data_IF_020209624722
#
_entry.id   IF_020209624722
#
_cell.length_a   1.000
_cell.length_b   1.000
_cell.length_c   1.000
_cell.angle_alpha   90.00
_cell.angle_beta   90.00
_cell.angle_gamma   90.00
#
_symmetry.space_group_name_H-M   'P 1'
#
loop_
_entity.id
_entity.type
_entity.pdbx_description
1 polymer ?
#
# COMPACT_ATOMS: atom_id res chain seq x y z
N UNK A 1 -12.04 28.17 -67.59
CA UNK A 1 -13.41 27.57 -67.09
C UNK A 1 -12.79 26.20 -66.43
N UNK A 2 -12.99 26.26 -64.66
CA UNK A 2 -12.44 25.46 -64.08
C UNK A 2 -11.02 25.67 -63.71
N UNK A 3 -10.32 25.48 -62.48
CA UNK A 3 -10.74 25.01 -61.05
C UNK A 3 -9.90 25.49 -59.53
N UNK A 4 -10.14 25.69 -58.96
CA UNK A 4 -9.24 26.17 -57.53
C UNK A 4 -8.30 25.05 -57.05
N UNK A 5 -7.46 25.47 -56.66
CA UNK A 5 -7.15 25.02 -54.58
C UNK A 5 -5.99 25.74 -54.34
N UNK A 6 -6.36 26.86 -53.19
CA UNK A 6 -5.63 27.46 -52.82
C UNK A 6 -5.36 26.52 -51.43
N UNK A 7 -3.82 25.74 -51.69
CA UNK A 7 -3.30 25.62 -50.34
C UNK A 7 -2.88 26.02 -49.02
N UNK A 8 -4.36 26.22 -48.14
CA UNK A 8 -3.92 26.73 -46.33
C UNK A 8 -2.72 25.82 -46.28
N UNK A 9 -1.44 26.25 -46.06
CA UNK A 9 -0.45 25.38 -44.95
C UNK A 9 -0.61 26.02 -43.58
N UNK A 10 -1.44 25.31 -42.95
CA UNK A 10 -2.10 25.51 -41.08
C UNK A 10 -0.70 24.25 -40.83
N UNK A 11 0.01 25.51 -40.00
CA UNK A 11 1.41 24.60 -39.69
C UNK A 11 0.32 24.58 -37.88
N UNK A 12 0.05 23.34 -37.77
CA UNK A 12 -0.67 23.25 -36.28
C UNK A 12 0.66 22.59 -35.26
N UNK A 13 0.70 24.05 -34.81
CA UNK A 13 1.71 24.06 -33.58
C UNK A 13 0.86 23.05 -32.44
N UNK A 14 1.77 22.09 -32.51
CA UNK A 14 1.71 20.53 -31.64
C UNK A 14 2.33 21.24 -30.37
N UNK A 15 1.22 22.22 -29.30
CA UNK A 15 2.08 22.47 -28.20
C UNK A 15 1.56 20.88 -27.41
N UNK A 16 2.74 19.96 -27.09
CA UNK A 16 3.24 19.03 -26.26
C UNK A 16 3.04 19.73 -25.35
N UNK A 17 2.13 20.03 -24.06
CA UNK A 17 2.09 20.16 -22.70
C UNK A 17 2.41 18.66 -22.58
N UNK A 18 4.23 19.11 -22.48
CA UNK A 18 4.83 18.41 -21.03
C UNK A 18 4.12 18.81 -19.92
N UNK A 19 3.15 17.83 -19.69
CA UNK A 19 3.01 18.20 -18.46
C UNK A 19 4.62 17.64 -17.20
N UNK A 20 5.47 19.01 -17.33
CA UNK A 20 6.10 18.55 -16.27
C UNK A 20 5.40 18.45 -14.66
N UNK A 21 4.85 17.57 -14.53
CA UNK A 21 3.78 17.99 -13.03
C UNK A 21 5.61 17.98 -12.26
N UNK A 22 5.79 19.63 -11.23
CA UNK A 22 6.62 19.48 -10.44
C UNK A 22 6.43 18.70 -9.79
N UNK A 23 7.01 17.77 -9.30
CA UNK A 23 6.64 16.94 -8.29
C UNK A 23 6.68 17.38 -6.73
N UNK A 24 5.49 17.71 -6.59
CA UNK A 24 5.36 18.48 -4.99
C UNK A 24 6.11 17.23 -4.23
N UNK A 25 7.14 17.25 -3.58
CA UNK A 25 8.27 16.69 -2.71
C UNK A 25 7.52 15.55 -2.07
N UNK A 26 8.03 14.42 -2.02
CA UNK A 26 7.51 13.68 -1.35
C UNK A 26 8.18 14.03 0.44
N UNK A 27 7.07 14.24 0.86
CA UNK A 27 7.48 15.07 2.68
C UNK A 27 7.97 13.75 3.79
N UNK A 28 8.08 14.03 4.57
CA UNK A 28 7.93 12.88 5.93
C UNK A 28 6.58 13.50 6.60
N UNK A 29 5.72 12.63 7.53
CA UNK A 29 4.49 13.04 7.76
C UNK A 29 4.34 13.52 9.33
N UNK A 30 5.47 13.71 10.13
CA UNK A 30 5.45 14.32 11.25
C UNK A 30 6.70 15.25 11.15
N UNK A 31 6.63 16.57 12.42
CA UNK A 31 7.63 17.24 12.21
C UNK A 31 8.42 17.07 12.75
N UNK A 32 9.05 15.52 13.21
CA UNK A 32 10.33 15.06 13.08
C UNK A 32 11.30 15.19 12.05
N UNK A 33 12.30 16.15 12.33
CA UNK A 33 13.27 16.37 11.12
C UNK A 33 13.99 15.23 11.11
N UNK A 34 14.60 14.02 12.01
CA UNK A 34 15.70 13.40 12.31
C UNK A 34 15.62 12.43 11.08
N UNK A 35 14.70 12.15 10.35
CA UNK A 35 14.83 11.25 9.11
C UNK A 35 15.77 12.01 7.95
N UNK A 36 15.70 12.99 7.57
CA UNK A 36 15.77 14.08 6.78
C UNK A 36 17.08 14.21 7.25
N UNK A 37 17.56 14.52 8.44
CA UNK A 37 18.86 14.93 9.24
C UNK A 37 19.71 13.32 9.21
N UNK A 38 19.92 12.44 8.31
CA UNK A 38 20.22 11.45 8.52
C UNK A 38 20.52 10.55 9.67
N UNK A 39 19.78 11.06 10.62
CA UNK A 39 19.65 10.36 12.32
C UNK A 39 18.99 9.08 12.03
N UNK A 40 19.61 8.59 13.21
CA UNK A 40 19.23 7.13 13.36
C UNK A 40 18.41 6.32 13.94
N UNK A 41 17.64 5.18 13.65
CA UNK A 41 16.07 5.27 13.88
C UNK A 41 15.55 5.11 15.15
N UNK A 42 16.18 5.63 16.11
CA UNK A 42 15.95 5.19 17.34
C UNK A 42 15.56 7.44 17.62
N UNK A 43 16.24 7.89 16.90
CA UNK A 43 15.60 9.48 17.07
C UNK A 43 14.53 9.68 16.42
N UNK A 44 13.43 8.28 15.41
CA UNK A 44 12.14 8.73 15.00
C UNK A 44 11.42 7.67 15.14
N UNK A 45 12.02 6.59 15.48
CA UNK A 45 10.94 5.55 15.67
C UNK A 45 10.17 5.00 17.09
N UNK A 46 8.89 5.05 16.88
CA UNK A 46 8.62 4.84 18.48
C UNK A 46 8.48 3.06 18.67
N UNK A 47 9.14 2.54 19.43
CA UNK A 47 9.00 1.23 19.81
C UNK A 47 8.29 0.92 20.75
N UNK A 48 7.74 -0.55 20.48
CA UNK A 48 6.73 -1.16 20.93
C UNK A 48 7.03 -1.00 22.92
N UNK A 49 6.13 -2.07 23.61
CA UNK A 49 6.37 -2.06 25.05
C UNK A 49 7.83 -2.56 25.23
N UNK A 50 8.61 -3.33 24.37
CA UNK A 50 9.79 -4.01 24.39
C UNK A 50 11.20 -3.04 24.70
N UNK A 51 10.98 -1.87 23.88
CA UNK A 51 12.17 -0.63 24.07
C UNK A 51 12.60 -0.95 22.82
N UNK A 52 12.81 -2.28 22.01
CA UNK A 52 13.43 -2.23 21.31
C UNK A 52 13.11 -1.23 19.79
N UNK A 53 14.07 -0.58 19.14
CA UNK A 53 13.47 0.35 18.30
C UNK A 53 13.11 -0.16 16.91
N UNK A 54 13.40 -1.16 16.78
CA UNK A 54 13.26 -1.68 15.19
C UNK A 54 11.69 -2.48 15.55
N UNK A 55 11.22 -2.63 16.49
CA UNK A 55 10.00 -3.01 16.77
C UNK A 55 8.52 -1.90 16.92
N UNK A 56 9.11 -1.11 16.49
CA UNK A 56 8.26 0.11 15.06
C UNK A 56 8.06 0.31 13.80
N UNK A 57 9.45 -0.57 13.06
CA UNK A 57 9.55 -1.04 11.92
C UNK A 57 8.53 -1.86 11.38
N UNK A 58 8.37 -1.55 9.66
CA UNK A 58 7.53 -2.58 8.98
C UNK A 58 8.04 -3.89 8.61
N UNK A 59 7.30 -5.31 8.96
CA UNK A 59 7.23 -6.34 8.55
C UNK A 59 7.60 -6.71 10.02
N UNK A 60 8.06 -8.09 10.17
CA UNK A 60 8.37 -9.43 11.20
C UNK A 60 8.88 -8.96 12.31
N UNK A 61 8.77 -7.55 12.97
CA UNK A 61 9.61 -7.11 14.10
C UNK A 61 8.85 -7.06 15.55
N UNK A 62 7.60 -7.32 15.48
CA UNK A 62 6.94 -7.97 16.61
C UNK A 62 7.08 -8.53 17.48
N UNK A 63 7.24 -8.73 18.98
CA UNK A 63 6.94 -9.56 19.65
C UNK A 63 8.01 -10.46 19.30
N UNK A 64 9.35 -10.43 19.17
CA UNK A 64 10.75 -11.01 18.88
C UNK A 64 10.06 -11.46 17.08
N UNK A 65 9.72 -11.19 16.18
CA UNK A 65 9.56 -11.02 14.88
C UNK A 65 8.51 -12.07 14.50
N UNK A 66 7.49 -12.45 15.99
CA UNK A 66 6.21 -13.24 15.62
C UNK A 66 5.18 -12.46 15.06
N UNK A 67 4.92 -11.23 15.14
CA UNK A 67 4.01 -10.60 14.05
C UNK A 67 4.42 -9.33 13.76
N UNK A 68 3.67 -9.32 12.38
CA UNK A 68 3.97 -8.24 11.56
C UNK A 68 3.03 -6.95 11.72
N UNK A 69 4.07 -5.82 11.49
CA UNK A 69 3.22 -4.66 11.48
C UNK A 69 3.37 -3.98 10.02
N UNK A 70 2.29 -3.70 10.08
CA UNK A 70 1.94 -2.82 8.40
C UNK A 70 2.19 -1.84 8.28
N UNK A 71 3.41 -1.38 9.51
CA UNK A 71 3.72 0.54 8.84
C UNK A 71 5.18 0.55 9.73
N UNK A 72 4.84 2.21 9.67
CA UNK A 72 6.05 2.92 10.98
C UNK A 72 5.65 3.21 12.35
N UNK A 73 5.76 3.31 13.05
CA UNK A 73 5.46 3.87 14.16
C UNK A 73 6.23 4.78 14.65
N UNK A 74 6.01 6.13 14.40
CA UNK A 74 6.65 7.68 14.90
C UNK A 74 6.35 8.19 15.76
N UNK A 75 7.33 8.48 17.02
CA UNK A 75 6.93 9.34 18.19
C UNK A 75 6.78 10.84 17.71
N UNK A 76 6.24 11.26 18.73
CA UNK A 76 6.18 12.91 18.39
C UNK A 76 7.20 13.87 19.35
N UNK A 77 7.73 15.04 18.50
CA UNK A 77 8.72 15.64 19.32
C UNK A 77 8.09 16.42 20.05
N UNK A 78 6.78 16.58 20.37
CA UNK A 78 6.50 18.07 21.16
C UNK A 78 4.82 17.22 21.83
N UNK A 79 4.81 17.59 23.14
CA UNK A 79 3.94 17.43 24.32
C UNK A 79 3.23 18.53 24.99
N UNK A 80 1.87 18.30 25.30
CA UNK A 80 1.27 19.15 26.27
C UNK A 80 1.45 18.94 27.87
N UNK A 81 1.23 19.86 28.49
CA UNK A 81 0.88 19.60 30.25
C UNK A 81 0.58 17.99 30.68
N UNK A 82 -0.57 17.59 30.18
CA UNK A 82 -1.18 16.03 30.18
C UNK A 82 -0.07 15.11 29.51
N UNK A 83 1.33 15.23 28.79
CA UNK A 83 1.79 14.28 27.91
C UNK A 83 1.43 13.74 26.74
N UNK A 84 0.56 14.42 26.47
CA UNK A 84 -0.29 14.00 24.92
C UNK A 84 0.25 14.66 24.33
N UNK A 85 0.26 13.83 23.12
CA UNK A 85 0.95 14.62 21.67
C UNK A 85 0.50 15.71 20.96
N UNK A 86 1.28 16.99 20.22
CA UNK A 86 1.03 18.39 20.08
C UNK A 86 1.13 17.95 18.43
N UNK A 87 2.04 17.22 18.00
CA UNK A 87 2.77 17.32 16.45
C UNK A 87 1.19 17.25 15.40
N UNK A 88 1.45 18.41 14.28
CA UNK A 88 0.75 17.57 13.42
C UNK A 88 1.15 16.70 12.12
N UNK A 89 -0.27 15.87 11.83
CA UNK A 89 0.48 15.00 10.65
C UNK A 89 0.17 15.53 9.82
N UNK A 90 0.41 15.04 8.87
CA UNK A 90 0.56 15.79 6.69
C UNK A 90 0.51 14.74 5.73
N UNK A 91 -0.06 15.34 4.95
CA UNK A 91 -0.41 14.06 3.62
C UNK A 91 1.40 14.23 3.12
N UNK A 92 1.88 13.25 2.79
CA UNK A 92 3.13 13.15 2.57
C UNK A 92 3.09 12.90 0.84
N UNK A 93 2.26 13.40 0.31
CA UNK A 93 1.91 13.60 -1.49
C UNK A 93 0.47 14.19 -1.26
N UNK A 94 0.07 15.28 -2.51
CA UNK A 94 -0.80 15.46 -2.86
C UNK A 94 -1.71 14.10 -3.39
N UNK A 95 -3.32 14.30 -3.23
CA UNK A 95 -3.81 12.95 -2.94
C UNK A 95 -5.24 13.46 -2.84
N UNK A 96 -6.64 12.36 -3.22
CA UNK A 96 -7.83 12.70 -2.28
C UNK A 96 -7.83 11.65 -1.31
N UNK A 97 -8.86 12.24 -0.02
CA UNK A 97 -8.65 11.64 1.29
C UNK A 97 -9.81 10.80 0.68
N UNK A 98 -9.91 9.21 0.96
CA UNK A 98 -10.18 8.35 0.03
C UNK A 98 -10.97 7.58 1.65
N UNK A 99 -10.66 8.18 2.80
CA UNK A 99 -11.68 7.21 4.13
C UNK A 99 -11.39 8.34 5.12
N UNK A 100 -11.99 8.09 6.32
CA UNK A 100 -11.85 9.04 7.31
C UNK A 100 -12.45 8.20 8.96
N UNK A 101 -12.01 7.78 9.68
CA UNK A 101 -12.60 7.11 10.87
C UNK A 101 -12.08 8.06 11.96
N UNK A 102 -13.39 8.67 12.49
CA UNK A 102 -13.74 9.82 13.52
C UNK A 102 -13.69 9.44 14.66
N UNK A 103 -14.12 7.85 15.02
CA UNK A 103 -14.26 7.36 16.04
C UNK A 103 -13.02 6.01 16.53
N UNK A 104 -12.39 6.36 17.84
CA UNK A 104 -11.35 6.21 18.03
C UNK A 104 -11.46 4.19 18.51
N UNK A 105 -12.86 4.03 18.92
CA UNK A 105 -13.06 2.65 19.38
C UNK A 105 -13.57 1.45 17.96
N UNK A 106 -13.53 2.07 17.20
CA UNK A 106 -13.79 1.11 15.91
C UNK A 106 -12.70 0.42 15.01
N UNK A 107 -11.38 0.91 15.84
CA UNK A 107 -10.67 -0.69 14.77
C UNK A 107 -9.47 -0.26 16.01
N UNK A 108 -8.12 -1.55 15.54
CA UNK A 108 -7.15 -0.70 16.43
C UNK A 108 -6.54 0.20 15.81
N UNK A 109 -6.50 0.98 14.51
CA UNK A 109 -6.10 2.12 14.12
C UNK A 109 -7.06 3.16 14.81
N UNK A 110 -7.51 3.36 15.11
CA UNK A 110 -8.81 4.13 15.90
C UNK A 110 -9.33 5.19 15.08
N UNK A 111 -9.04 6.73 15.14
CA UNK A 111 -9.14 7.49 14.46
C UNK A 111 -7.81 7.81 13.07
N UNK A 112 -8.56 7.51 11.84
CA UNK A 112 -7.59 7.53 10.72
C UNK A 112 -7.99 8.34 9.72
N UNK A 113 -6.84 8.58 9.00
CA UNK A 113 -7.15 9.20 7.73
C UNK A 113 -6.42 7.85 6.54
N UNK A 114 -7.52 7.90 5.17
CA UNK A 114 -6.21 7.25 3.97
C UNK A 114 -6.53 8.18 2.90
N UNK A 115 -5.48 8.66 2.03
CA UNK A 115 -5.17 10.03 1.13
C UNK A 115 -4.67 8.58 0.09
N UNK A 116 -5.37 8.64 -0.95
CA UNK A 116 -5.19 8.12 -2.41
C UNK A 116 -4.81 9.10 -2.73
N UNK A 117 -3.40 8.65 -3.52
CA UNK A 117 -2.31 9.39 -4.31
C UNK A 117 -2.37 9.04 -6.03
N UNK A 118 -3.53 9.39 -6.34
CA UNK A 118 -4.87 9.29 -7.82
C UNK A 118 -3.47 9.92 -9.33
N UNK A 119 -2.58 10.29 -9.14
CA UNK A 119 -1.97 11.16 -9.85
C UNK A 119 -0.67 10.53 -9.79
N UNK A 120 -0.03 9.46 -8.90
CA UNK A 120 0.87 8.63 -9.03
C UNK A 120 0.89 7.34 -10.04
N UNK A 121 1.96 6.85 -10.70
CA UNK A 121 1.91 5.60 -11.25
C UNK A 121 3.00 4.72 -10.73
N UNK A 122 2.34 3.32 -10.11
CA UNK A 122 0.92 3.44 -10.07
C UNK A 122 -0.24 4.41 -8.44
N UNK A 123 -1.13 4.29 -8.84
CA UNK A 123 -1.34 5.45 -8.13
C UNK A 123 -1.88 3.79 -6.23
N UNK A 124 -1.28 4.27 -5.29
CA UNK A 124 -1.13 3.68 -3.87
C UNK A 124 -1.75 5.33 -3.02
N UNK A 125 -1.83 4.30 -2.03
CA UNK A 125 -2.88 4.66 -0.70
C UNK A 125 -1.32 5.07 0.17
N UNK A 126 -1.87 6.12 1.27
CA UNK A 126 -1.15 6.21 2.53
C UNK A 126 -1.78 6.41 3.87
N UNK A 127 -1.94 5.50 5.05
CA UNK A 127 -2.54 5.22 5.76
C UNK A 127 -2.55 6.09 7.44
N UNK A 128 -2.72 7.30 8.04
CA UNK A 128 -2.12 7.64 9.12
C UNK A 128 -3.35 7.68 10.00
N UNK A 129 -2.53 6.79 11.15
CA UNK A 129 -3.27 6.59 12.01
C UNK A 129 -3.20 6.83 13.49
N UNK A 130 -4.12 6.44 14.54
CA UNK A 130 -4.00 6.73 16.04
C UNK A 130 -4.36 8.36 16.22
N UNK A 131 -4.88 9.55 15.65
CA UNK A 131 -5.06 10.88 15.53
C UNK A 131 -5.87 10.95 16.76
N UNK A 132 -5.50 11.79 17.50
CA UNK A 132 -5.83 12.33 18.65
C UNK A 132 -7.36 13.12 17.95
N UNK A 133 -7.43 13.75 17.05
CA UNK A 133 -8.28 14.80 16.18
C UNK A 133 -8.01 14.50 14.53
N UNK A 134 -8.92 14.75 13.48
CA UNK A 134 -8.83 14.57 12.30
C UNK A 134 -8.97 16.51 12.20
N UNK A 135 -8.36 16.99 11.30
CA UNK A 135 -8.29 18.47 10.99
C UNK A 135 -9.68 18.65 10.08
N UNK A 136 -9.82 20.28 10.74
CA UNK A 136 -10.99 20.78 9.68
C UNK A 136 -10.81 20.19 7.99
N UNK A 137 -11.51 20.43 7.36
CA UNK A 137 -11.56 19.79 6.14
C UNK A 137 -11.69 18.56 5.50
N UNK A 138 -10.72 18.06 6.51
CA UNK A 138 -10.24 16.24 6.14
C UNK A 138 -11.75 15.65 5.96
N UNK A 139 -12.35 15.69 4.93
CA UNK A 139 -13.70 14.93 4.54
C UNK A 139 -13.03 13.81 3.39
N UNK A 140 -13.93 13.10 2.91
CA UNK A 140 -13.81 11.93 1.62
C UNK A 140 -14.40 12.74 0.82
N UNK A 141 -13.69 12.39 -0.32
CA UNK A 141 -13.59 13.04 -1.67
C UNK A 141 -12.76 14.29 -2.04
N UNK A 142 -12.17 14.91 -0.59
CA UNK A 142 -11.44 16.55 -0.75
C UNK A 142 -10.29 15.90 -0.86
N UNK A 143 -9.24 16.96 -1.92
CA UNK A 143 -8.08 16.97 -2.11
C UNK A 143 -7.03 17.52 -1.60
N UNK A 144 -6.24 16.89 -1.25
CA UNK A 144 -5.06 17.61 -0.39
C UNK A 144 -3.72 17.67 -1.07
N UNK A 145 -2.60 18.75 -0.55
CA UNK A 145 -1.51 19.24 -1.67
C UNK A 145 -0.50 18.00 -0.05
N UNK A 146 0.77 17.98 -0.71
CA UNK A 146 2.05 17.71 -0.36
C UNK A 146 2.03 18.51 1.09
N UNK A 147 1.95 18.22 2.38
CA UNK A 147 2.39 19.37 3.80
C UNK A 147 1.16 19.59 3.96
N UNK A 148 -0.03 18.78 3.64
CA UNK A 148 -1.50 19.44 4.34
C UNK A 148 -1.86 18.65 5.01
N UNK A 149 -2.06 19.72 6.48
CA UNK A 149 -2.48 18.99 8.02
C UNK A 149 -3.77 18.03 7.92
N UNK A 150 -3.52 16.89 7.97
CA UNK A 150 -4.79 15.67 8.72
C UNK A 150 -5.23 15.99 9.65
N UNK A 151 -4.56 16.17 10.54
CA UNK A 151 -4.31 15.90 11.95
C UNK A 151 -3.78 16.23 12.74
N UNK A 152 -3.81 15.99 14.26
CA UNK A 152 -3.14 15.76 15.45
C UNK A 152 -2.58 14.50 15.64
N UNK A 153 -1.56 14.29 16.08
CA UNK A 153 -0.77 13.05 16.49
C UNK A 153 -1.58 12.58 17.73
N UNK A 154 -1.52 11.00 17.98
CA UNK A 154 -2.24 10.52 19.59
C UNK A 154 -1.89 9.46 19.74
N UNK A 155 -2.92 8.83 20.41
CA UNK A 155 -2.63 7.66 20.89
C UNK A 155 -4.48 6.90 20.98
N UNK A 156 -5.50 7.17 19.66
CA UNK A 156 -6.38 6.21 19.38
C UNK A 156 -6.83 5.02 19.18
N UNK A 157 -6.85 4.18 19.51
CA UNK A 157 -6.72 2.83 19.39
C UNK A 157 -7.45 2.17 19.88
N UNK A 158 -8.65 1.18 19.32
CA UNK A 158 -9.37 0.63 20.47
C UNK A 158 -8.91 -0.64 21.69
N UNK A 159 -7.92 -0.61 21.67
CA UNK A 159 -6.80 -0.95 22.96
C UNK A 159 -6.18 0.52 23.48
N UNK A 160 -5.59 0.56 24.39
CA UNK A 160 -4.79 1.74 25.90
C UNK A 160 -3.95 1.37 24.48
N UNK A 161 -3.22 2.64 24.50
CA UNK A 161 -1.71 2.98 24.11
C UNK A 161 -1.10 3.67 25.23
N UNK A 162 0.02 3.79 25.88
CA UNK A 162 0.40 4.64 27.03
C UNK A 162 0.79 5.77 26.82
N UNK A 163 0.60 7.37 26.91
CA UNK A 163 0.73 8.44 26.55
C UNK A 163 2.77 8.36 26.24
N UNK A 164 3.37 7.98 26.72
CA UNK A 164 5.08 7.86 26.44
C UNK A 164 5.27 6.72 25.42
N UNK A 165 3.90 6.11 24.29
CA UNK A 165 4.09 6.04 23.61
C UNK A 165 3.31 5.61 22.58
N UNK A 166 2.43 7.39 22.64
CA UNK A 166 1.33 7.89 21.28
C UNK A 166 2.27 8.12 20.44
N UNK A 167 1.90 7.95 19.18
CA UNK A 167 2.92 7.46 17.79
C UNK A 167 1.84 7.71 17.06
N UNK A 168 2.47 8.45 15.28
CA UNK A 168 1.75 8.18 14.54
C UNK A 168 1.97 6.61 13.59
N UNK A 169 1.08 6.72 13.30
CA UNK A 169 1.42 4.64 13.01
C UNK A 169 0.84 4.88 11.62
N UNK A 170 2.21 4.62 10.60
CA UNK A 170 2.04 5.01 9.22
C UNK A 170 1.98 4.25 8.37
N UNK A 171 1.73 4.06 7.27
CA UNK A 171 1.53 2.76 6.21
C UNK A 171 1.02 3.49 4.88
N UNK A 172 1.70 2.73 3.97
CA UNK A 172 1.69 2.84 2.45
C UNK A 172 1.41 1.34 1.72
N UNK A 173 0.82 1.88 0.67
CA UNK A 173 0.57 0.30 -0.49
C UNK A 173 -0.50 0.35 -1.10
N UNK A 174 -1.51 -0.99 -1.42
CA UNK A 174 -2.60 -1.11 -1.95
C UNK A 174 -3.77 -1.67 -1.65
N UNK A 175 -4.46 -1.16 -2.08
CA UNK A 175 -6.08 -2.12 -1.81
C UNK A 175 -6.31 -3.23 -2.65
N UNK A 176 -6.89 -3.84 -1.99
CA UNK A 176 -6.80 -5.27 -2.92
C UNK A 176 -8.08 -5.60 -3.86
N UNK A 177 -9.52 -5.50 -3.29
CA UNK A 177 -10.37 -5.32 -3.96
C UNK A 177 -11.90 -4.10 -3.38
N UNK A 178 -12.46 -3.45 -4.75
CA UNK A 178 -13.39 -2.84 -4.26
C UNK A 178 -14.71 -3.57 -3.54
N UNK A 179 -14.99 -4.95 -4.09
CA UNK A 179 -15.79 -5.79 -3.20
C UNK A 179 -15.52 -5.88 -2.03
N UNK A 180 -14.54 -5.60 -0.68
CA UNK A 180 -14.42 -6.05 0.29
C UNK A 180 -15.28 -6.49 1.23
N UNK A 181 -16.65 -5.60 1.12
CA UNK A 181 -17.80 -6.33 2.07
C UNK A 181 -18.42 -8.03 1.58
N UNK A 182 -18.61 -8.16 0.04
CA UNK A 182 -18.55 -9.22 -0.13
C UNK A 182 -18.06 -10.54 0.87
N UNK A 183 -16.64 -10.62 0.16
CA UNK A 183 -15.62 -10.87 1.23
C UNK A 183 -15.46 -10.87 2.68
N UNK A 184 -15.68 -9.59 3.46
CA UNK A 184 -15.74 -9.90 4.86
C UNK A 184 -17.19 -10.55 5.11
N UNK A 185 -18.34 -10.40 4.73
CA UNK A 185 -20.25 -11.12 5.50
C UNK A 185 -19.47 -12.88 5.15
N UNK A 186 -18.91 -12.71 4.23
CA UNK A 186 -18.48 -14.65 3.98
C UNK A 186 -17.91 -15.27 5.41
N UNK A 187 -16.23 -14.70 6.07
CA UNK A 187 -16.10 -14.99 7.03
C UNK A 187 -16.85 -15.18 8.33
N UNK A 188 -18.00 -14.32 8.46
CA UNK A 188 -18.80 -14.19 9.73
C UNK A 188 -18.42 -13.77 11.09
N UNK A 189 -17.79 -12.94 10.79
CA UNK A 189 -17.06 -12.30 11.88
C UNK A 189 -18.21 -11.51 13.06
N UNK A 190 -18.22 -11.61 13.99
CA UNK A 190 -19.09 -10.62 15.17
C UNK A 190 -18.93 -9.64 15.39
N UNK A 191 -18.44 -8.99 14.40
CA UNK A 191 -18.22 -7.05 14.26
C UNK A 191 -19.20 -7.20 13.06
N UNK A 192 -19.53 -5.71 12.39
CA UNK A 192 -19.38 -5.24 11.11
C UNK A 192 -18.43 -4.42 11.02
N UNK A 193 -18.32 -4.52 9.36
CA UNK A 193 -17.34 -3.48 8.63
C UNK A 193 -17.61 -2.09 8.99
N UNK A 194 -16.98 -1.64 9.34
CA UNK A 194 -17.48 -0.06 9.57
C UNK A 194 -16.34 0.95 8.55
N UNK A 195 -15.43 0.42 7.94
CA UNK A 195 -14.43 0.99 7.32
C UNK A 195 -14.56 0.97 5.94
N UNK A 196 -15.47 -0.12 5.36
CA UNK A 196 -15.58 -0.81 4.12
C UNK A 196 -14.95 -1.10 3.37
N UNK A 197 -14.24 -0.48 2.42
CA UNK A 197 -13.16 -1.09 1.43
C UNK A 197 -11.98 -0.75 1.87
N UNK A 198 -11.81 0.44 2.83
CA UNK A 198 -10.68 0.89 3.18
C UNK A 198 -10.18 0.25 5.28
N UNK A 199 -10.87 -0.66 4.84
CA UNK A 199 -11.13 -1.67 6.11
C UNK A 199 -9.11 -2.00 6.13
N UNK A 200 -8.33 -2.31 7.02
CA UNK A 200 -6.90 -2.83 6.93
C UNK A 200 -6.87 -4.06 6.63
N UNK A 201 -7.77 -5.30 6.97
CA UNK A 201 -7.75 -6.54 6.46
C UNK A 201 -7.73 -6.81 4.70
N UNK A 202 -8.04 -5.39 3.82
CA UNK A 202 -8.25 -5.30 2.50
C UNK A 202 -7.23 -4.82 1.63
N UNK A 203 -5.93 -4.03 2.93
CA UNK A 203 -5.52 -3.49 2.68
C UNK A 203 -3.38 -4.14 2.05
N UNK A 204 -2.55 -4.06 1.58
CA UNK A 204 -1.16 -4.65 1.80
C UNK A 204 -0.65 -3.46 1.33
N UNK A 205 0.65 -3.85 2.79
CA UNK A 205 1.55 -2.70 2.60
C UNK A 205 2.79 -2.83 2.53
N UNK A 206 3.51 -1.94 2.00
CA UNK A 206 4.95 -1.82 1.46
C UNK A 206 5.53 -1.37 2.35
N UNK A 207 7.03 -1.61 2.53
CA UNK A 207 8.19 -0.88 3.51
C UNK A 207 7.98 0.71 3.56
N UNK A 208 7.63 1.46 4.52
CA UNK A 208 7.67 2.75 4.13
C UNK A 208 8.93 3.63 4.15
N UNK A 209 9.87 3.46 5.62
CA UNK A 209 11.12 3.55 5.63
C UNK A 209 12.44 2.99 4.25
N UNK A 210 11.74 1.69 3.96
CA UNK A 210 12.72 1.38 2.94
C UNK A 210 12.57 2.16 1.28
N UNK A 211 10.84 2.91 1.49
CA UNK A 211 11.00 3.30 0.40
C UNK A 211 11.44 5.10 0.10
N UNK A 212 11.42 5.61 1.38
CA UNK A 212 12.06 6.86 1.77
C UNK A 212 13.35 6.74 1.66
N UNK A 213 14.01 5.90 2.06
CA UNK A 213 15.68 6.22 1.94
C UNK A 213 16.16 5.56 0.70
N UNK A 214 15.36 4.33 -0.19
CA UNK A 214 16.00 4.73 -1.72
C UNK A 214 15.33 6.51 -2.27
N UNK A 215 14.79 6.78 -2.45
CA UNK A 215 14.33 7.98 -2.65
C UNK A 215 15.91 9.22 -1.91
N UNK A 216 16.16 9.43 -0.75
CA UNK A 216 17.11 10.08 -0.22
C UNK A 216 18.77 9.54 -0.89
N UNK A 217 18.68 8.13 -1.40
CA UNK A 217 20.28 7.98 -1.41
C UNK A 217 19.79 8.17 -3.23
N UNK A 218 18.81 8.69 -3.84
CA UNK A 218 18.51 8.70 -5.07
C UNK A 218 18.74 7.64 -5.79
N UNK A 219 18.72 6.50 -5.61
CA UNK A 219 18.02 4.92 -6.32
C UNK A 219 16.89 4.74 -6.80
N UNK A 220 15.67 5.80 -6.35
CA UNK A 220 14.29 5.23 -6.93
C UNK A 220 13.92 7.28 -6.87
N UNK A 221 13.10 7.44 -8.03
CA UNK A 221 12.36 8.74 -8.17
C UNK A 221 10.77 8.67 -7.54
N UNK A 222 10.02 7.05 -7.63
CA UNK A 222 8.98 6.83 -7.25
C UNK A 222 8.57 5.58 -6.89
N UNK A 223 7.42 5.46 -6.44
CA UNK A 223 6.95 3.98 -5.46
C UNK A 223 7.09 3.09 -7.00
N UNK A 224 7.03 3.04 -8.72
CA UNK A 224 6.97 2.19 -9.51
C UNK A 224 8.67 1.26 -9.47
N UNK A 225 9.37 2.75 -9.47
CA UNK A 225 10.66 1.97 -9.18
C UNK A 225 11.16 1.30 -8.19
N UNK A 226 10.78 1.58 -6.65
CA UNK A 226 11.00 1.32 -5.57
C UNK A 226 10.33 -0.79 -5.36
N UNK A 227 9.03 -0.74 -6.07
CA UNK A 227 8.40 -2.16 -6.57
C UNK A 227 9.34 -2.73 -7.40
N UNK A 228 10.25 -2.13 -8.50
CA UNK A 228 10.80 -3.41 -9.08
C UNK A 228 12.02 -3.23 -8.33
N UNK A 229 12.85 -2.15 -7.22
CA UNK A 229 13.70 -3.12 -6.58
C UNK A 229 13.73 -4.18 -5.61
N UNK A 230 12.03 -4.75 -5.37
CA UNK A 230 11.72 -5.34 -4.47
C UNK A 230 11.77 -6.94 -5.30
N UNK A 231 12.40 -7.32 -4.60
CA UNK A 231 12.53 -9.09 -5.07
C UNK A 231 10.96 -9.64 -5.31
N UNK A 232 10.74 -10.28 -5.94
CA UNK A 232 9.68 -11.45 -5.93
C UNK A 232 10.33 -12.30 -5.34
N UNK A 233 9.26 -13.10 -4.03
CA UNK A 233 9.47 -14.16 -3.57
C UNK A 233 9.08 -15.58 -4.02
N UNK A 234 7.58 -15.26 -4.79
CA UNK A 234 6.97 -16.41 -5.02
C UNK A 234 6.49 -15.76 -6.24
N UNK A 235 6.23 -16.53 -7.27
CA UNK A 235 4.82 -16.14 -8.99
C UNK A 235 4.10 -17.19 -8.87
N UNK A 236 2.62 -17.31 -8.79
CA UNK A 236 1.79 -17.72 -8.26
C UNK A 236 0.77 -17.44 -9.80
N UNK A 237 0.51 -18.91 -10.25
CA UNK A 237 -0.56 -18.76 -11.50
C UNK A 237 -1.66 -18.64 -11.36
N UNK A 238 -3.10 -18.00 -11.57
CA UNK A 238 -4.29 -18.05 -10.69
C UNK A 238 -4.47 -18.25 -12.52
N UNK A 239 -5.44 -19.40 -12.75
CA UNK A 239 -6.35 -20.17 -13.73
C UNK A 239 -7.38 -18.86 -13.69
N UNK A 240 -7.53 -18.29 -14.76
CA UNK A 240 -9.20 -16.96 -14.74
C UNK A 240 -9.25 -16.40 -15.96
N UNK A 241 -10.07 -16.13 -16.65
CA UNK A 241 -10.79 -15.00 -17.88
C UNK A 241 -11.03 -13.58 -17.10
N UNK A 242 -10.91 -13.76 -16.15
CA UNK A 242 -11.27 -12.04 -15.00
C UNK A 242 -9.97 -10.88 -14.95
N UNK A 243 -10.33 -9.84 -15.32
CA UNK A 243 -9.71 -9.10 -14.68
C UNK A 243 -10.17 -8.30 -13.93
N UNK A 244 -9.50 -8.81 -12.64
CA UNK A 244 -9.43 -8.02 -11.20
C UNK A 244 -9.77 -6.61 -11.24
N UNK A 245 -10.04 -6.29 -9.97
CA UNK A 245 -10.56 -4.61 -9.76
C UNK A 245 -8.88 -4.25 -9.23
N UNK A 246 -7.94 -5.14 -8.64
CA UNK A 246 -6.77 -4.63 -8.34
C UNK A 246 -5.81 -4.23 -9.92
N UNK A 247 -6.32 -5.26 -10.93
CA UNK A 247 -5.51 -5.00 -12.34
C UNK A 247 -5.79 -3.68 -12.77
N UNK A 248 -7.24 -3.24 -12.45
CA UNK A 248 -8.23 -2.15 -13.28
C UNK A 248 -7.48 -0.59 -12.36
N UNK A 249 -7.32 -0.93 -11.08
CA UNK A 249 -6.84 0.17 -9.94
C UNK A 249 -5.12 0.71 -10.25
N UNK A 250 -4.42 -0.41 -10.44
CA UNK A 250 -3.08 -0.68 -10.94
C UNK A 250 -2.31 -1.01 -12.12
N UNK A 251 -2.95 -0.26 -13.11
CA UNK A 251 -2.59 -1.03 -14.56
C UNK A 251 -0.76 -0.78 -15.03
N UNK A 252 -0.22 -0.44 -14.11
CA UNK A 252 1.04 -0.16 -14.35
C UNK A 252 1.87 -1.12 -13.93
N UNK A 253 0.97 -2.10 -13.20
CA UNK A 253 1.46 -3.26 -12.63
C UNK A 253 1.63 -4.37 -13.97
N UNK A 254 0.80 -4.21 -14.52
CA UNK A 254 0.59 -4.94 -15.50
C UNK A 254 2.10 -5.09 -16.70
N UNK A 255 2.56 -6.21 -16.74
CA UNK A 255 3.70 -6.37 -17.77
C UNK A 255 3.80 -6.43 -18.79
N UNK A 256 2.22 -6.70 -19.90
CA UNK A 256 2.25 -6.49 -21.35
C UNK A 256 0.47 -6.49 -21.55
N UNK A 257 0.03 -5.51 -22.20
CA UNK A 257 -1.09 -5.43 -22.85
C UNK A 257 -2.28 -6.42 -22.54
N UNK A 258 -3.74 -6.46 -22.53
CA UNK A 258 -4.52 -7.47 -22.83
C UNK A 258 -5.32 -7.11 -23.19
N UNK A 259 -5.64 -5.72 -23.61
CA UNK A 259 -7.41 -5.74 -24.16
C UNK A 259 -7.11 -6.21 -26.01
N UNK A 260 -8.38 -6.69 -26.32
CA UNK A 260 -8.38 -7.46 -27.21
C UNK A 260 -7.91 -9.14 -27.46
N UNK A 261 -7.37 -9.59 -26.19
CA UNK A 261 -6.55 -10.90 -26.32
C UNK A 261 -7.33 -11.71 -25.68
N UNK A 262 -7.39 -13.15 -26.00
CA UNK A 262 -7.97 -14.00 -25.12
C UNK A 262 -7.37 -14.55 -24.01
N UNK A 263 -7.60 -13.97 -22.23
CA UNK A 263 -7.32 -13.94 -21.07
C UNK A 263 -7.28 -15.11 -20.84
N UNK A 264 -6.83 -15.87 -20.17
CA UNK A 264 -7.11 -17.23 -19.59
C UNK A 264 -6.33 -17.14 -18.17
N UNK A 265 -5.35 -16.93 -17.49
CA UNK A 265 -4.94 -16.67 -16.86
C UNK A 265 -3.82 -15.62 -15.84
N UNK A 266 -3.35 -14.93 -15.13
CA UNK A 266 -2.37 -13.87 -14.54
C UNK A 266 -1.34 -14.63 -13.48
N UNK A 267 -0.17 -15.00 -13.97
CA UNK A 267 1.06 -14.89 -13.30
C UNK A 267 1.15 -13.72 -12.51
N UNK A 268 1.25 -13.65 -11.37
CA UNK A 268 1.06 -12.76 -10.15
C UNK A 268 2.83 -12.93 -9.14
N UNK A 269 3.41 -11.62 -9.60
CA UNK A 269 4.71 -11.59 -8.40
C UNK A 269 4.24 -11.56 -7.33
N UNK A 270 4.83 -11.89 -6.35
CA UNK A 270 4.62 -11.29 -5.00
C UNK A 270 5.87 -11.09 -4.19
N UNK A 271 5.79 -10.11 -3.45
CA UNK A 271 6.84 -9.50 -2.47
C UNK A 271 6.99 -10.64 -1.00
N UNK A 272 8.11 -10.09 -0.72
CA UNK A 272 8.02 -10.98 0.70
C UNK A 272 6.86 -10.86 2.00
N UNK A 273 6.00 -9.96 2.16
CA UNK A 273 4.96 -9.53 2.59
C UNK A 273 3.95 -10.08 1.79
N UNK A 274 4.12 -10.43 0.46
CA UNK A 274 2.50 -10.88 0.44
C UNK A 274 1.57 -9.90 -0.94
N UNK A 275 2.55 -8.32 -1.13
CA UNK A 275 2.22 -7.28 -2.27
C UNK A 275 2.37 -8.28 -3.67
N UNK A 276 1.13 -7.88 -4.05
CA UNK A 276 1.03 -8.36 -5.45
C UNK A 276 1.67 -7.42 -6.98
N UNK A 277 3.14 -7.38 -6.64
CA UNK A 277 3.76 -6.02 -7.11
C UNK A 277 4.03 -6.43 -8.64
N UNK A 278 3.69 -7.25 -9.59
CA UNK A 278 3.42 -7.50 -10.89
C UNK A 278 2.78 -8.78 -11.53
N UNK A 279 2.43 -8.42 -12.39
CA UNK A 279 0.74 -8.82 -12.86
C UNK A 279 1.16 -9.21 -14.93
N UNK A 280 1.50 -10.48 -15.22
CA UNK A 280 1.16 -10.53 -16.25
C UNK A 280 0.18 -12.19 -16.72
N UNK A 281 -0.08 -10.90 -17.93
CA UNK A 281 -1.43 -11.76 -18.26
C UNK A 281 -1.30 -12.78 -19.23
N UNK A 282 -1.67 -13.97 -19.20
CA UNK A 282 -1.70 -15.23 -20.13
C UNK A 282 -3.19 -14.97 -21.03
N UNK A 283 -2.48 -15.57 -22.59
CA UNK A 283 -3.36 -15.89 -23.16
C UNK A 283 -3.54 -17.31 -23.99
N UNK A 284 -4.74 -17.70 -24.48
CA UNK A 284 -4.80 -18.66 -24.71
C UNK A 284 -4.34 -19.79 -25.89
N UNK A 285 -3.52 -18.74 -26.84
CA UNK A 285 -2.85 -18.98 -28.16
C UNK A 285 -1.63 -19.39 -27.05
N UNK A 286 -0.75 -19.27 -26.03
CA UNK A 286 0.23 -19.67 -25.51
C UNK A 286 0.15 -21.13 -24.46
N UNK A 287 -0.72 -21.88 -25.16
CA UNK A 287 -1.26 -23.42 -24.69
C UNK A 287 -0.60 -23.92 -23.39
N UNK A 288 -0.86 -22.63 -22.02
CA UNK A 288 -0.39 -23.22 -20.80
C UNK A 288 -1.09 -23.91 -19.69
N UNK A 289 -1.75 -24.72 -20.66
CA UNK A 289 -3.15 -25.46 -19.64
C UNK A 289 -3.79 -24.90 -18.14
N UNK A 290 -4.03 -25.81 -17.83
CA UNK A 290 -5.08 -25.73 -16.56
C UNK A 290 -6.07 -25.60 -16.55
N UNK A 291 -7.12 -25.44 -15.77
CA UNK A 291 -8.59 -25.63 -15.32
C UNK A 291 -9.07 -24.28 -15.11
N UNK A 292 -10.44 -23.39 -15.12
CA UNK A 292 -10.68 -22.51 -14.86
C UNK A 292 -10.76 -22.55 -13.84
N UNK A 293 -10.22 -21.59 -12.11
CA UNK A 293 -10.28 -21.38 -10.96
C UNK A 293 -8.74 -22.33 -10.91
N UNK A 294 -8.05 -23.01 -11.24
CA UNK A 294 -6.52 -23.93 -10.94
C UNK A 294 -5.75 -22.67 -10.32
N UNK A 295 -5.14 -22.99 -9.02
CA UNK A 295 -3.70 -21.88 -8.67
C UNK A 295 -2.63 -22.52 -8.84
N UNK A 296 -1.81 -22.27 -9.42
CA UNK A 296 -0.29 -23.11 -9.06
C UNK A 296 0.96 -21.96 -8.83
N UNK A 297 1.85 -23.08 -7.63
CA UNK A 297 3.15 -22.22 -7.88
C UNK A 297 4.20 -22.33 -9.06
N UNK A 298 4.47 -21.12 -10.24
CA UNK A 298 5.63 -21.27 -11.15
C UNK A 298 6.88 -21.35 -10.28
N UNK A 299 7.16 -20.06 -9.93
CA UNK A 299 8.71 -20.02 -9.30
C UNK A 299 8.30 -19.35 -8.03
N UNK A 300 9.74 -19.84 -6.78
CA UNK A 300 9.93 -19.18 -5.59
C UNK A 300 11.60 -19.14 -5.42
N UNK A 301 11.72 -17.89 -4.95
CA UNK A 301 13.45 -18.61 -3.89
C UNK A 301 13.13 -18.98 -2.81
N UNK A 302 13.52 -20.21 -2.51
CA UNK A 302 13.83 -20.90 -1.02
C UNK A 302 14.46 -19.90 0.03
N UNK A 303 15.45 -19.12 -0.40
CA UNK A 303 16.51 -18.07 0.58
C UNK A 303 15.48 -17.27 1.27
N UNK A 304 14.78 -16.36 0.27
CA UNK A 304 13.53 -15.36 0.87
C UNK A 304 12.38 -16.16 1.58
N UNK A 305 12.43 -17.25 0.99
CA UNK A 305 11.25 -17.97 2.16
C UNK A 305 11.73 -18.27 3.39
N UNK A 306 13.05 -18.64 3.38
CA UNK A 306 13.29 -18.93 4.54
C UNK A 306 13.60 -17.33 5.70
N UNK A 307 13.40 -16.40 5.32
CA UNK A 307 13.56 -14.70 5.72
C UNK A 307 12.41 -14.80 6.48
N UNK A 308 11.22 -14.94 5.75
CA UNK A 308 9.43 -14.65 6.50
C UNK A 308 9.51 -15.50 7.58
N UNK A 309 9.41 -14.62 8.91
CA UNK A 309 9.19 -15.19 9.99
C UNK A 309 7.56 -15.45 10.59
N UNK A 310 6.92 -13.78 10.42
CA UNK A 310 5.88 -14.12 11.14
C UNK A 310 4.34 -14.53 9.98
N UNK A 311 5.22 -13.90 8.46
CA UNK A 311 4.26 -13.92 7.73
C UNK A 311 4.63 -13.97 6.47
N UNK A 312 3.73 -15.53 6.03
CA UNK A 312 5.06 -16.05 4.55
C UNK A 312 3.83 -15.99 3.51
N UNK A 313 4.34 -16.06 2.59
CA UNK A 313 3.66 -16.02 0.89
C UNK A 313 3.50 -17.59 0.60
N UNK A 314 4.66 -18.51 0.91
CA UNK A 314 4.52 -19.59 0.88
C UNK A 314 4.70 -20.33 2.29
N UNK A 315 4.52 -21.62 2.33
CA UNK A 315 4.66 -22.42 3.66
C UNK A 315 5.47 -23.16 2.73
N UNK A 316 6.46 -24.13 3.69
CA UNK A 316 7.76 -25.60 3.11
C UNK A 316 7.42 -26.00 4.10
N UNK A 317 7.28 -27.45 3.23
CA UNK A 317 6.62 -28.94 4.00
C UNK A 317 7.82 -29.65 3.42
N UNK A 318 8.68 -30.08 3.83
CA UNK A 318 9.78 -30.47 3.52
C UNK A 318 10.07 -29.69 1.82
N UNK A 319 10.17 -30.68 0.67
CA UNK A 319 10.64 -30.27 -0.53
C UNK A 319 9.65 -29.37 -1.19
N UNK A 320 8.38 -29.55 -1.26
CA UNK A 320 7.23 -28.78 -2.08
C UNK A 320 6.38 -27.71 -1.04
N UNK A 321 6.95 -26.73 -1.59
CA UNK A 321 5.94 -25.22 -0.97
C UNK A 321 4.43 -25.39 -1.10
N UNK A 322 3.86 -25.03 -0.20
CA UNK A 322 2.27 -24.32 -0.37
C UNK A 322 2.02 -23.22 -0.22
N UNK A 323 1.14 -23.05 -0.79
CA UNK A 323 0.46 -21.53 -0.80
C UNK A 323 -0.35 -21.35 0.48
N UNK A 324 0.47 -20.14 1.36
CA UNK A 324 0.09 -19.79 2.57
C UNK A 324 -1.34 -19.58 2.75
N UNK A 325 -1.37 -19.95 4.07
CA UNK A 325 -3.07 -19.17 4.19
C UNK A 325 -3.57 -17.75 4.07
N UNK A 326 -2.53 -16.82 4.80
CA UNK A 326 -2.45 -15.21 4.04
C UNK A 326 -2.80 -15.38 2.58
N UNK A 327 -1.77 -15.88 2.13
CA UNK A 327 -1.97 -15.08 0.68
C UNK A 327 -3.14 -16.52 -0.14
N UNK A 328 -3.25 -17.01 0.19
CA UNK A 328 -4.88 -17.79 0.08
C UNK A 328 -5.88 -16.52 0.12
N UNK A 329 -5.88 -16.45 1.21
CA UNK A 329 -6.78 -14.86 1.74
C UNK A 329 -6.66 -13.58 0.73
N UNK A 330 -5.64 -13.41 0.46
CA UNK A 330 -5.45 -12.23 -0.81
C UNK A 330 -5.32 -12.62 -2.09
N UNK A 331 -5.82 -13.75 -2.43
CA UNK A 331 -6.19 -14.37 -3.33
C UNK A 331 -7.88 -14.26 -3.88
N UNK A 332 -8.39 -15.06 -2.39
CA UNK A 332 -9.69 -14.90 -2.34
C UNK A 332 -10.32 -13.60 -2.54
N UNK A 333 -9.49 -12.34 -1.90
CA UNK A 333 -9.96 -11.16 -2.19
C UNK A 333 -10.11 -10.16 -3.65
N UNK A 334 -8.68 -10.73 -4.26
CA UNK A 334 -8.27 -10.33 -5.32
C UNK A 334 -9.18 -10.62 -6.53
N UNK A 335 -9.88 -12.16 -6.43
CA UNK A 335 -10.90 -12.36 -7.45
C UNK A 335 -12.36 -13.45 -6.85
N UNK A 336 -12.24 -13.24 -5.62
CA UNK A 336 -14.13 -12.73 -5.37
C UNK A 336 -13.60 -14.61 -5.05
N UNK A 337 -13.06 -15.35 -5.50
CA UNK A 337 -13.37 -16.66 -4.82
C UNK A 337 -13.86 -17.31 -3.61
N UNK A 338 -14.92 -18.58 -3.50
CA UNK A 338 -14.91 -18.69 -2.31
C UNK A 338 -14.34 -19.72 -1.58
#
# INVERSE_FOLDING_TARGET
MYLRLVQRLAIGAAVLLSQLCLQAGLIWPTPNSAFQNGQPIETFIQPTASGVPESGLFGCVRSGGTRFHEGLDLFPVDRDRRGEPTDAVYAVLSGRIVHVSKTAGHSSYGRYVVVEHDQQVPAFHTLYAHLASVGEGIIVGARVESGAKLGIMGRSASYSIPSTRAHLHFEMGFRLTNDFQGWYDRQKFGSKNRHGMWNGMNLVSINPLGFYESIRQGQVSNLYEYLKLIPAIARIRVQTTDVPDFVKAYPALVTRPYVGKQLVAWDIAFSQYGVPKEWTPRFAEEAIGGRLGDVKILTYSPTLLNQQGCRSVLNMSGTTPTISAGTLSTLKKLFGFK
#
